data_IF_873589897640
#
_entry.id   IF_873589897640
#
_cell.length_a   1.000
_cell.length_b   1.000
_cell.length_c   1.000
_cell.angle_alpha   90.00
_cell.angle_beta   90.00
_cell.angle_gamma   90.00
#
_symmetry.space_group_name_H-M   'P 1'
#
loop_
_entity.id
_entity.type
_entity.pdbx_description
1 polymer ?
#
# COMPACT_ATOMS: atom_id res chain seq x y z
N UNK A 1 8.64 34.11 9.54
CA UNK A 1 7.87 33.21 8.98
C UNK A 1 8.49 31.90 9.66
N UNK A 2 7.56 31.68 10.71
CA UNK A 2 7.76 30.33 11.56
C UNK A 2 6.89 28.73 10.77
N UNK A 3 8.05 28.15 10.94
CA UNK A 3 7.35 26.81 9.91
C UNK A 3 6.78 26.04 10.60
N UNK A 4 5.19 25.80 9.77
CA UNK A 4 4.01 25.13 9.84
C UNK A 4 4.60 23.87 9.94
N UNK A 5 5.06 22.96 11.00
CA UNK A 5 5.49 21.96 11.18
C UNK A 5 4.67 21.56 12.95
N UNK A 6 3.98 22.11 13.61
CA UNK A 6 3.02 21.67 14.41
C UNK A 6 1.99 21.02 14.46
N UNK A 7 1.88 20.13 13.15
CA UNK A 7 0.86 19.26 13.34
C UNK A 7 1.13 18.04 12.57
N UNK A 8 2.59 17.60 13.28
CA UNK A 8 3.01 16.19 12.45
C UNK A 8 2.15 15.25 13.69
N UNK A 9 1.03 14.86 13.36
CA UNK A 9 0.62 13.23 14.15
C UNK A 9 1.91 12.03 13.81
N UNK A 10 1.75 12.04 15.20
CA UNK A 10 2.88 10.89 15.45
C UNK A 10 1.71 9.57 14.92
N UNK A 11 2.44 9.38 13.71
CA UNK A 11 2.31 7.87 12.61
C UNK A 11 2.39 6.66 13.66
N UNK A 12 1.92 5.51 13.63
CA UNK A 12 1.45 4.14 14.68
C UNK A 12 3.52 4.13 14.59
N UNK A 13 4.18 4.18 13.08
CA UNK A 13 5.32 3.85 12.60
C UNK A 13 6.16 4.64 13.68
N UNK A 14 6.09 5.70 14.31
CA UNK A 14 6.93 6.41 14.96
C UNK A 14 7.15 6.44 16.56
N UNK A 15 5.61 5.53 16.87
CA UNK A 15 5.70 5.31 18.50
C UNK A 15 6.29 3.85 18.02
N UNK A 16 6.10 3.19 17.26
CA UNK A 16 7.06 1.56 17.62
C UNK A 16 8.60 2.03 17.31
N UNK A 17 9.35 2.96 16.54
CA UNK A 17 10.21 3.43 16.68
C UNK A 17 11.20 3.95 18.39
N UNK A 18 9.79 4.67 18.52
CA UNK A 18 9.85 5.32 19.69
C UNK A 18 10.52 4.16 20.55
N UNK A 19 9.56 3.33 21.26
CA UNK A 19 9.36 1.79 22.09
C UNK A 19 10.52 1.32 21.43
N UNK A 20 11.23 0.56 20.39
CA UNK A 20 12.26 -0.22 20.20
C UNK A 20 13.45 1.05 20.34
N UNK A 21 13.81 1.73 20.22
CA UNK A 21 14.73 2.30 21.02
C UNK A 21 14.71 2.70 22.55
N UNK A 22 13.75 2.92 23.02
CA UNK A 22 13.69 2.46 25.09
C UNK A 22 13.96 1.11 25.11
N UNK A 23 13.79 0.42 24.58
CA UNK A 23 14.03 -1.59 24.76
C UNK A 23 15.39 -1.52 24.27
N UNK A 24 15.78 -1.27 23.29
CA UNK A 24 17.15 -1.32 22.83
C UNK A 24 18.45 -0.44 23.76
N UNK A 25 17.93 0.57 24.17
CA UNK A 25 18.62 1.45 25.39
C UNK A 25 18.76 1.16 26.72
N UNK A 26 17.30 0.08 26.95
CA UNK A 26 17.48 -0.28 28.17
C UNK A 26 18.14 -1.85 28.12
N UNK A 27 18.22 -2.97 27.13
CA UNK A 27 18.86 -3.76 26.86
C UNK A 27 20.83 -3.28 27.39
N UNK A 28 21.06 -2.43 26.25
CA UNK A 28 22.01 -2.00 26.34
C UNK A 28 22.82 -1.01 27.72
N UNK A 29 21.72 -0.74 28.59
CA UNK A 29 22.28 -0.18 29.39
C UNK A 29 22.11 -1.22 30.60
N UNK A 30 21.65 -2.23 30.48
CA UNK A 30 21.93 -3.35 31.19
C UNK A 30 22.88 -4.66 30.81
N UNK A 31 23.23 -4.70 29.52
CA UNK A 31 24.64 -5.39 29.11
C UNK A 31 25.59 -4.88 29.67
N UNK A 32 26.13 -3.48 29.58
CA UNK A 32 26.66 -2.69 30.43
C UNK A 32 26.95 -2.00 31.60
N UNK A 33 26.25 -2.94 32.34
CA UNK A 33 26.14 -3.26 33.76
C UNK A 33 27.17 -3.14 34.45
N UNK A 34 28.35 -4.52 34.05
CA UNK A 34 29.53 -4.79 34.83
C UNK A 34 31.13 -3.64 34.29
N UNK A 35 30.72 -2.60 33.86
CA UNK A 35 31.50 -1.61 33.26
C UNK A 35 31.48 -0.74 33.99
N UNK A 36 32.84 -0.18 34.11
CA UNK A 36 33.09 1.30 35.03
C UNK A 36 32.26 2.57 34.13
N UNK A 37 31.32 3.33 34.67
CA UNK A 37 30.70 4.17 34.49
C UNK A 37 31.55 5.37 33.68
N UNK A 38 32.93 5.34 33.87
CA UNK A 38 33.28 6.38 32.91
C UNK A 38 33.46 5.51 31.39
N UNK A 39 33.36 4.41 31.10
CA UNK A 39 33.53 3.37 29.90
C UNK A 39 31.98 3.55 29.55
N UNK A 40 30.55 3.34 30.50
CA UNK A 40 29.37 2.84 30.47
C UNK A 40 28.70 4.13 29.75
N UNK A 41 29.29 5.24 30.26
CA UNK A 41 28.20 6.39 29.49
C UNK A 41 28.84 7.02 27.92
N UNK A 42 29.92 6.63 27.65
CA UNK A 42 30.49 7.07 25.99
C UNK A 42 30.04 5.44 25.34
N UNK A 43 30.02 4.45 25.93
CA UNK A 43 29.67 3.26 25.03
C UNK A 43 27.83 2.92 25.00
N UNK A 44 27.11 4.10 26.06
CA UNK A 44 25.80 3.46 25.59
C UNK A 44 25.33 4.72 24.70
N UNK A 45 25.97 5.83 24.66
CA UNK A 45 25.59 7.09 23.46
C UNK A 45 26.20 6.47 21.86
N UNK A 46 27.14 5.76 22.06
CA UNK A 46 27.59 5.39 20.50
C UNK A 46 26.63 3.72 19.97
N UNK A 47 26.17 2.86 21.11
CA UNK A 47 25.46 2.24 20.73
C UNK A 47 24.33 2.97 20.35
N UNK A 48 23.54 3.87 21.06
CA UNK A 48 22.12 4.16 20.66
C UNK A 48 22.38 4.69 18.94
N UNK A 49 23.28 5.23 18.54
CA UNK A 49 23.79 5.51 17.39
C UNK A 49 23.66 4.57 16.59
N UNK A 50 24.39 3.56 17.20
CA UNK A 50 24.59 2.51 16.14
C UNK A 50 22.89 1.97 15.82
N UNK A 51 22.52 1.56 16.66
CA UNK A 51 21.17 1.14 16.87
C UNK A 51 20.36 1.75 16.08
N UNK A 52 20.27 3.32 16.15
CA UNK A 52 19.69 4.39 15.08
C UNK A 52 19.34 4.52 13.63
N UNK A 53 20.90 4.12 13.72
CA UNK A 53 21.35 3.95 12.00
C UNK A 53 21.10 2.76 11.25
N UNK A 54 21.24 1.40 11.99
CA UNK A 54 20.49 0.27 12.02
C UNK A 54 19.05 0.05 11.79
N UNK A 55 18.46 0.84 12.33
CA UNK A 55 16.84 0.85 11.99
C UNK A 55 16.56 1.60 10.99
N UNK A 56 17.43 2.90 10.79
CA UNK A 56 17.03 3.53 9.82
C UNK A 56 17.47 2.89 8.31
N UNK A 57 18.32 1.92 8.38
CA UNK A 57 19.01 0.87 7.24
C UNK A 57 17.53 -0.14 7.01
N UNK A 58 16.81 -0.57 8.21
CA UNK A 58 15.60 -1.61 7.93
C UNK A 58 15.16 -0.91 7.64
N UNK A 59 14.28 -0.21 7.97
CA UNK A 59 13.34 1.08 7.21
C UNK A 59 13.79 1.18 6.10
N UNK A 60 15.03 1.84 5.58
CA UNK A 60 14.86 2.06 3.79
C UNK A 60 14.52 0.77 3.62
N UNK A 61 15.11 -0.55 3.44
CA UNK A 61 14.82 -1.59 3.17
C UNK A 61 13.26 -2.11 3.19
N UNK A 62 12.43 -1.79 3.93
CA UNK A 62 11.37 -2.07 3.98
C UNK A 62 10.43 -1.30 2.86
N UNK A 63 10.89 0.20 3.10
CA UNK A 63 10.16 1.01 2.01
C UNK A 63 10.81 0.61 0.44
N UNK A 64 11.73 0.23 0.60
CA UNK A 64 12.41 -0.47 -0.64
C UNK A 64 11.71 -1.66 -1.41
N UNK A 65 11.23 -2.57 -0.19
CA UNK A 65 10.46 -3.29 -0.94
C UNK A 65 8.88 -2.66 -1.27
N UNK A 66 8.30 -1.92 -0.57
CA UNK A 66 6.88 -1.13 -0.75
C UNK A 66 6.64 -0.58 -1.92
N UNK A 67 8.27 0.02 -2.02
CA UNK A 67 8.07 0.96 -3.48
C UNK A 67 8.22 0.21 -4.73
N UNK A 68 8.89 -1.22 -4.55
CA UNK A 68 8.81 -2.36 -5.61
C UNK A 68 7.64 -2.81 -5.91
N UNK A 69 6.49 -3.00 -5.19
CA UNK A 69 5.43 -3.15 -5.06
C UNK A 69 4.64 -2.37 -5.96
N UNK A 70 4.83 -0.73 -5.22
CA UNK A 70 4.05 0.39 -5.62
C UNK A 70 4.33 0.79 -7.24
N UNK A 71 5.09 0.33 -7.82
CA UNK A 71 5.65 0.43 -9.20
C UNK A 71 5.32 -0.69 -9.71
N UNK A 72 4.63 -1.41 -8.90
CA UNK A 72 4.71 -2.75 -10.21
C UNK A 72 2.76 -2.34 -10.33
N UNK A 73 2.11 -2.06 -9.25
CA UNK A 73 0.64 -1.71 -9.15
C UNK A 73 -0.05 -0.46 -9.61
N UNK A 74 1.01 0.46 -9.92
CA UNK A 74 0.38 1.56 -10.71
C UNK A 74 -0.77 1.37 -11.78
N UNK A 75 -1.74 2.39 -12.20
CA UNK A 75 -1.77 3.17 -11.45
C UNK A 75 -2.38 3.35 -10.39
N UNK A 76 -3.08 1.64 -9.63
CA UNK A 76 -3.42 1.81 -8.32
C UNK A 76 -2.37 1.74 -7.44
N UNK A 77 -3.21 2.22 -6.42
CA UNK A 77 -2.59 2.97 -5.28
C UNK A 77 -3.03 1.93 -3.78
N UNK A 78 -2.05 1.61 -2.67
CA UNK A 78 -2.47 0.84 -2.00
C UNK A 78 -2.34 2.12 -0.93
N UNK A 79 -3.03 2.53 0.19
CA UNK A 79 -3.38 3.32 1.33
C UNK A 79 -3.34 2.42 2.31
N UNK A 80 -3.46 2.60 4.00
CA UNK A 80 -3.23 1.59 4.97
C UNK A 80 -3.74 3.05 5.78
N UNK A 81 -4.94 2.92 6.32
CA UNK A 81 -5.84 3.35 7.61
C UNK A 81 -5.25 3.25 8.82
N UNK A 82 -5.80 4.37 10.17
CA UNK A 82 -5.06 4.41 11.13
C UNK A 82 -5.40 3.18 11.61
N UNK A 83 -6.46 2.61 11.63
CA UNK A 83 -7.16 1.43 12.13
C UNK A 83 -5.80 -0.29 11.51
N UNK A 84 -4.95 -0.05 10.94
CA UNK A 84 -4.51 -1.01 10.40
C UNK A 84 -5.05 -1.72 8.96
N UNK A 85 -5.94 -1.55 8.57
CA UNK A 85 -7.09 -1.53 7.88
C UNK A 85 -6.36 -0.89 6.07
N UNK A 86 -6.17 -1.76 4.92
CA UNK A 86 -5.92 -1.74 4.00
C UNK A 86 -6.68 -1.34 2.88
N UNK A 87 -6.60 -0.62 1.88
CA UNK A 87 -7.28 0.14 0.71
C UNK A 87 -6.19 0.07 -0.44
N UNK A 88 -7.33 -0.82 -1.45
CA UNK A 88 -6.53 -0.45 -2.70
C UNK A 88 -7.51 0.24 -3.74
N UNK A 89 -6.95 1.56 -3.87
CA UNK A 89 -7.37 2.25 -4.61
C UNK A 89 -7.28 2.60 -6.31
N UNK A 90 -8.32 2.68 -7.28
CA UNK A 90 -7.66 3.42 -8.22
C UNK A 90 -8.85 4.23 -8.81
N UNK A 91 -8.05 5.62 -9.30
CA UNK A 91 -8.74 6.81 -9.52
C UNK A 91 -9.39 6.67 -11.06
N UNK A 92 -10.39 7.14 -11.08
CA UNK A 92 -11.03 7.10 -12.32
C UNK A 92 -11.23 8.42 -13.20
N UNK A 93 -11.60 8.53 -14.63
CA UNK A 93 -11.54 9.43 -15.53
C UNK A 93 -10.16 9.74 -16.23
N UNK A 94 -9.07 9.44 -15.56
CA UNK A 94 -7.68 9.92 -16.55
C UNK A 94 -7.05 8.10 -16.75
N UNK A 95 -7.33 7.02 -16.69
CA UNK A 95 -6.62 5.99 -16.42
C UNK A 95 -6.26 5.81 -18.17
N UNK A 96 -5.08 4.98 -18.61
CA UNK A 96 -4.71 4.57 -19.69
C UNK A 96 -5.61 4.00 -20.49
N UNK A 97 -6.63 3.00 -20.43
CA UNK A 97 -7.52 2.47 -21.05
C UNK A 97 -9.24 2.94 -20.86
N UNK A 98 -9.06 4.13 -20.27
CA UNK A 98 -10.25 4.81 -20.00
C UNK A 98 -11.11 4.92 -21.55
N UNK A 99 -10.25 5.37 -22.87
CA UNK A 99 -10.90 5.46 -24.20
C UNK A 99 -11.19 3.99 -24.41
N UNK A 100 -10.31 3.09 -24.16
CA UNK A 100 -11.32 1.44 -24.39
C UNK A 100 -12.09 1.25 -24.16
N UNK A 101 -12.60 1.79 -22.50
CA UNK A 101 -13.95 1.29 -21.82
C UNK A 101 -15.14 1.82 -22.71
N UNK A 102 -14.98 3.18 -23.17
CA UNK A 102 -15.88 4.02 -23.62
C UNK A 102 -15.81 3.41 -25.34
N UNK A 103 -14.98 2.70 -25.84
CA UNK A 103 -15.12 1.99 -27.33
C UNK A 103 -16.18 1.05 -27.13
N UNK A 104 -15.90 0.37 -26.37
CA UNK A 104 -16.56 -0.94 -25.91
C UNK A 104 -17.51 -0.72 -25.39
N UNK A 105 -18.59 0.60 -25.22
CA UNK A 105 -19.93 1.12 -24.88
C UNK A 105 -20.38 0.94 -23.54
N UNK A 106 -18.83 1.04 -22.59
CA UNK A 106 -19.28 0.96 -21.22
C UNK A 106 -18.43 2.59 -20.60
N UNK A 107 -19.10 3.27 -19.62
CA UNK A 107 -18.52 4.04 -18.93
C UNK A 107 -16.94 3.98 -18.08
N UNK A 108 -16.35 4.74 -18.12
CA UNK A 108 -14.87 4.23 -16.89
C UNK A 108 -15.41 5.58 -15.76
N UNK A 109 -16.07 4.39 -15.08
CA UNK A 109 -16.35 4.80 -13.54
C UNK A 109 -15.68 3.41 -12.28
N UNK A 110 -16.00 3.56 -11.02
CA UNK A 110 -15.10 2.91 -10.35
C UNK A 110 -16.02 1.49 -10.23
N UNK A 111 -17.65 1.41 -10.67
CA UNK A 111 -18.36 0.04 -10.63
C UNK A 111 -18.06 -0.62 -11.77
N UNK A 112 -17.53 -0.09 -13.04
CA UNK A 112 -16.54 -0.90 -14.36
C UNK A 112 -15.58 -1.78 -13.69
N UNK A 113 -14.89 -0.57 -13.37
CA UNK A 113 -13.49 -1.51 -12.20
C UNK A 113 -13.84 -2.11 -12.01
N UNK A 114 -14.37 -2.40 -11.03
CA UNK A 114 -14.93 -3.60 -10.06
C UNK A 114 -15.23 -4.88 -10.97
N UNK A 115 -16.31 -4.96 -11.78
CA UNK A 115 -16.88 -5.75 -12.76
C UNK A 115 -15.23 -6.26 -13.36
N UNK A 116 -14.56 -5.73 -13.95
CA UNK A 116 -13.20 -6.18 -14.17
C UNK A 116 -12.50 -6.69 -13.30
N UNK A 117 -12.52 -6.82 -11.79
CA UNK A 117 -11.80 -7.23 -10.94
C UNK A 117 -12.26 -8.22 -10.56
N UNK A 118 -13.94 -8.39 -10.57
CA UNK A 118 -14.69 -10.11 -10.64
C UNK A 118 -14.30 -10.78 -11.70
N UNK A 119 -13.88 -10.21 -12.86
CA UNK A 119 -13.84 -11.30 -14.10
C UNK A 119 -12.05 -11.42 -14.13
N UNK A 120 -11.06 -10.95 -13.86
CA UNK A 120 -9.87 -11.17 -14.12
C UNK A 120 -9.15 -11.94 -12.78
N UNK A 121 -10.05 -11.63 -11.41
CA UNK A 121 -9.31 -12.29 -10.13
C UNK A 121 -10.68 -12.55 -9.26
N UNK A 122 -11.34 -13.68 -9.41
CA UNK A 122 -12.39 -13.87 -8.62
C UNK A 122 -12.15 -13.85 -7.43
N UNK A 123 -11.26 -15.15 -7.53
CA UNK A 123 -11.03 -15.96 -6.28
C UNK A 123 -10.49 -14.37 -4.99
N UNK A 124 -9.72 -13.78 -5.87
CA UNK A 124 -9.70 -12.37 -4.90
C UNK A 124 -10.15 -11.76 -3.93
N UNK A 125 -11.23 -11.14 -5.52
CA UNK A 125 -12.48 -10.51 -4.87
C UNK A 125 -13.75 -11.16 -3.67
N UNK A 126 -13.44 -12.09 -3.64
CA UNK A 126 -14.25 -12.52 -2.53
C UNK A 126 -13.09 -13.17 -1.33
N UNK A 127 -12.13 -12.51 -1.05
CA UNK A 127 -11.59 -11.65 -0.04
C UNK A 127 -11.89 -10.48 1.19
N UNK A 128 -12.17 -9.75 -0.19
CA UNK A 128 -12.02 -8.09 0.02
C UNK A 128 -13.55 -7.80 -0.15
N UNK A 129 -13.17 -6.35 0.42
CA UNK A 129 -14.82 -5.78 0.49
C UNK A 129 -14.76 -4.84 -0.44
N UNK A 130 -15.67 -4.44 -1.49
CA UNK A 130 -15.62 -3.12 -2.58
C UNK A 130 -16.34 -2.46 -2.13
N UNK A 131 -15.68 -1.50 -2.68
CA UNK A 131 -16.36 0.04 -2.03
C UNK A 131 -16.67 1.02 -3.20
N UNK A 132 -16.77 0.43 -4.65
CA UNK A 132 -16.64 1.64 -5.53
C UNK A 132 -17.50 2.40 -5.54
N UNK A 133 -17.22 3.48 -6.00
CA UNK A 133 -17.88 4.11 -6.26
C UNK A 133 -17.84 5.14 -7.90
N UNK A 134 -18.59 6.16 -8.65
CA UNK A 134 -18.41 6.32 -9.75
C UNK A 134 -17.29 6.93 -10.21
N UNK A 135 -16.12 7.57 -9.27
CA UNK A 135 -15.40 8.33 -9.39
C UNK A 135 -13.93 7.58 -9.23
N UNK A 136 -14.03 6.29 -8.18
CA UNK A 136 -12.69 5.45 -7.68
C UNK A 136 -13.19 4.24 -7.73
N UNK A 137 -12.73 2.98 -8.22
CA UNK A 137 -12.32 1.60 -7.36
C UNK A 137 -11.50 1.54 -6.04
N UNK A 138 -12.64 0.74 -5.51
CA UNK A 138 -12.00 0.53 -4.05
C UNK A 138 -12.17 -0.60 -3.48
N UNK A 139 -11.13 -0.99 -3.31
CA UNK A 139 -11.19 -2.81 -2.34
C UNK A 139 -10.51 -2.24 -0.89
N UNK A 140 -10.91 -2.99 -0.52
CA UNK A 140 -10.71 -3.05 1.16
C UNK A 140 -10.59 -4.59 1.91
N UNK A 141 -9.15 -4.88 2.73
CA UNK A 141 -9.16 -5.85 3.27
C UNK A 141 -8.11 -5.70 4.33
N UNK A 142 -8.06 -6.44 5.49
CA UNK A 142 -7.22 -6.88 6.44
C UNK A 142 -5.78 -7.24 6.11
N UNK A 143 -5.92 -8.00 5.27
CA UNK A 143 -4.64 -9.19 4.51
C UNK A 143 -4.08 -8.07 3.15
N UNK A 144 -3.20 -7.22 3.85
CA UNK A 144 -2.32 -6.42 2.90
C UNK A 144 -1.98 -7.50 1.33
N UNK A 145 -1.76 -8.45 0.97
CA UNK A 145 -0.97 -9.53 0.04
C UNK A 145 -1.86 -9.56 -0.98
N UNK A 146 -3.43 -9.78 0.02
CA UNK A 146 -4.41 -9.98 -0.99
C UNK A 146 -4.94 -8.82 -2.12
N UNK A 147 -4.51 -7.72 -1.24
CA UNK A 147 -4.78 -6.10 -2.25
C UNK A 147 -3.57 -5.95 -3.43
N UNK A 148 -2.12 -6.15 -2.73
CA UNK A 148 -1.21 -6.62 -3.55
C UNK A 148 -1.38 -7.33 -4.84
N UNK A 149 -2.07 -9.07 -4.85
CA UNK A 149 -2.39 -9.70 -5.78
C UNK A 149 -3.39 -8.92 -6.41
N UNK A 150 -4.29 -8.67 -6.18
CA UNK A 150 -5.47 -7.71 -6.86
C UNK A 150 -4.76 -6.82 -7.72
N UNK A 151 -4.26 -5.70 -6.88
CA UNK A 151 -3.24 -5.10 -7.66
C UNK A 151 -2.51 -5.26 -9.02
N UNK A 152 -1.92 -6.42 -9.00
CA UNK A 152 -0.63 -6.87 -9.83
C UNK A 152 -1.61 -7.50 -11.07
N UNK A 153 -2.82 -8.12 -10.74
CA UNK A 153 -3.85 -8.35 -11.70
C UNK A 153 -4.53 -7.55 -12.34
N UNK A 154 -5.06 -6.48 -11.80
CA UNK A 154 -5.93 -5.34 -12.49
C UNK A 154 -4.82 -4.70 -13.17
N UNK A 155 -3.62 -4.08 -13.08
CA UNK A 155 -2.35 -2.86 -13.01
C UNK A 155 -2.39 -3.28 -14.55
N UNK A 156 -1.81 -4.67 -15.34
CA UNK A 156 -1.81 -5.14 -16.89
C UNK A 156 -2.97 -4.21 -17.46
N UNK A 157 -4.50 -4.57 -16.73
CA UNK A 157 -5.66 -4.24 -17.41
C UNK A 157 -5.69 -3.01 -17.78
N UNK A 158 -5.56 -2.10 -16.67
CA UNK A 158 -5.72 -0.39 -16.57
C UNK A 158 -4.65 0.01 -17.55
N UNK A 159 -3.56 -0.42 -17.34
CA UNK A 159 -2.76 0.16 -18.61
C UNK A 159 -2.63 -0.50 -19.92
N UNK A 160 -3.17 -1.39 -20.50
CA UNK A 160 -3.47 -1.92 -21.70
C UNK A 160 -4.85 -2.06 -22.23
N UNK A 161 -4.72 -0.96 -23.08
CA UNK A 161 -6.39 -0.79 -23.88
C UNK A 161 -6.87 -2.49 -24.69
N UNK A 162 -5.62 -2.81 -25.36
CA UNK A 162 -5.91 -4.12 -26.11
C UNK A 162 -6.20 -5.53 -24.78
N UNK A 163 -6.01 -5.31 -23.71
CA UNK A 163 -6.28 -6.11 -22.36
C UNK A 163 -7.26 -6.02 -21.76
N UNK A 164 -7.88 -4.61 -22.06
CA UNK A 164 -9.14 -4.41 -21.43
C UNK A 164 -10.24 -5.08 -22.25
N UNK A 165 -9.96 -4.46 -23.68
CA UNK A 165 -11.02 -5.11 -24.62
C UNK A 165 -11.06 -6.66 -24.74
N UNK A 166 -10.51 -7.39 -24.58
CA UNK A 166 -10.31 -8.93 -24.21
C UNK A 166 -10.80 -9.46 -23.42
N UNK A 167 -10.66 -8.08 -21.67
CA UNK A 167 -11.28 -9.39 -20.40
C UNK A 167 -12.96 -8.78 -20.77
N UNK A 168 -13.46 -7.78 -21.60
CA UNK A 168 -14.80 -7.18 -22.10
C UNK A 168 -15.50 -8.18 -22.74
N UNK A 169 -14.68 -8.09 -23.58
CA UNK A 169 -15.44 -9.21 -24.84
C UNK A 169 -15.60 -10.63 -24.42
N UNK A 170 -14.81 -11.12 -23.57
CA UNK A 170 -15.11 -12.32 -22.79
C UNK A 170 -16.02 -12.48 -21.61
N UNK A 171 -16.41 -11.41 -21.10
CA UNK A 171 -17.01 -11.28 -19.81
C UNK A 171 -18.56 -11.01 -20.71
N UNK A 172 -18.67 -10.31 -22.01
CA UNK A 172 -19.95 -9.79 -22.77
C UNK A 172 -20.24 -11.52 -23.26
N UNK A 173 -19.14 -12.00 -23.43
CA UNK A 173 -19.90 -13.40 -24.68
C UNK A 173 -20.05 -14.87 -23.44
N UNK A 174 -19.55 -14.30 -21.94
CA UNK A 174 -20.41 -15.28 -20.86
C UNK A 174 -21.54 -14.76 -20.16
N UNK A 175 -22.47 -13.58 -21.07
CA UNK A 175 -22.87 -13.28 -20.68
C UNK A 175 -23.13 -12.01 -19.20
N UNK A 176 -21.66 -11.61 -18.92
CA UNK A 176 -22.02 -10.86 -17.76
C UNK A 176 -22.45 -9.30 -18.12
N UNK A 177 -22.89 -8.53 -17.13
CA UNK A 177 -23.55 -7.19 -17.42
C UNK A 177 -22.35 -5.77 -16.67
N UNK A 178 -22.19 -5.53 -16.90
CA UNK A 178 -21.20 -4.16 -16.27
C UNK A 178 -21.79 -3.20 -15.67
N UNK A 179 -21.76 -3.13 -14.32
CA UNK A 179 -22.57 -1.92 -13.34
C UNK A 179 -21.68 -0.48 -14.20
N UNK A 180 -22.29 0.27 -14.64
CA UNK A 180 -21.42 1.15 -15.30
C UNK A 180 -22.20 2.50 -15.41
#
# INVERSE_FOLDING_TARGET
MLTDDEDRQFTPWDIVEFVAVIVALGVLFWLLEPLNPWLRYPATLVGAFAVLMAWRGVRKLLELRSGGDATRIAPLTLVETPSGAHSLLLVVGGTPSDGAVVESGHKPNGYFWQGVAERVAPQLVERVSLHSESGMFCARADDRDVLVLLGAKLAPVVNNPARLREVVAAAEADGFEFDD
#
